data_IF_271684130653
#
_entry.id   IF_271684130653
#
_cell.length_a   1.000
_cell.length_b   1.000
_cell.length_c   1.000
_cell.angle_alpha   90.00
_cell.angle_beta   90.00
_cell.angle_gamma   90.00
#
_symmetry.space_group_name_H-M   'P 1'
#
loop_
_entity.id
_entity.type
_entity.pdbx_description
1 polymer ?
#
# COMPACT_ATOMS: atom_id res chain seq x y z
N UNK A 1 14.24 18.43 -12.01
CA UNK A 1 14.70 18.66 -10.86
C UNK A 1 14.81 16.83 -10.12
N UNK A 2 15.77 16.57 -9.86
CA UNK A 2 15.71 14.69 -9.44
C UNK A 2 14.92 14.88 -8.33
N UNK A 3 14.19 13.92 -7.96
CA UNK A 3 13.22 13.46 -7.14
C UNK A 3 14.18 12.35 -5.95
N UNK A 4 14.59 12.82 -4.82
CA UNK A 4 15.13 12.31 -3.68
C UNK A 4 14.28 11.12 -3.64
N UNK A 5 14.85 10.02 -3.82
CA UNK A 5 14.19 8.26 -3.45
C UNK A 5 13.04 8.41 -2.26
N UNK A 6 12.26 8.58 -2.44
CA UNK A 6 10.82 8.79 -1.39
C UNK A 6 10.84 7.04 -0.28
N UNK A 7 10.29 6.44 0.36
CA UNK A 7 10.18 5.55 0.97
C UNK A 7 9.00 5.45 2.32
N UNK A 8 8.37 4.21 2.59
CA UNK A 8 7.42 3.98 3.63
C UNK A 8 8.45 2.48 4.39
N UNK A 9 8.15 2.87 5.89
CA UNK A 9 8.30 1.99 6.77
C UNK A 9 6.97 1.61 7.46
N UNK A 10 6.30 0.70 7.57
CA UNK A 10 5.41 0.64 8.48
C UNK A 10 6.15 -0.71 9.17
N UNK A 11 5.95 -0.70 10.69
CA UNK A 11 5.72 -1.62 11.60
C UNK A 11 4.70 -2.34 12.70
N UNK A 12 4.31 -3.22 12.39
CA UNK A 12 2.87 -3.65 13.18
C UNK A 12 3.77 -4.94 14.41
N UNK A 13 3.60 -3.92 15.45
CA UNK A 13 4.22 -4.86 16.81
C UNK A 13 3.37 -5.70 17.27
N UNK A 14 2.61 -6.69 17.78
CA UNK A 14 2.04 -7.87 17.97
C UNK A 14 1.93 -8.45 19.67
N UNK A 15 1.51 -8.52 20.55
CA UNK A 15 1.79 -9.12 21.56
C UNK A 15 0.61 -10.85 21.30
N UNK A 16 1.46 -11.89 22.07
CA UNK A 16 0.96 -13.49 21.91
C UNK A 16 -0.20 -13.37 21.62
N UNK A 17 -1.36 -12.83 22.10
CA UNK A 17 -2.47 -13.19 21.63
C UNK A 17 -2.65 -12.80 19.77
N UNK A 18 -2.34 -12.24 19.21
CA UNK A 18 -2.70 -11.76 17.67
C UNK A 18 -2.11 -12.17 16.68
N UNK A 19 -1.29 -13.31 16.30
CA UNK A 19 -0.62 -14.16 15.78
C UNK A 19 0.47 -14.70 15.99
N UNK A 20 1.11 -15.49 14.90
CA UNK A 20 2.66 -16.30 14.97
C UNK A 20 3.78 -15.60 15.52
N UNK A 21 3.62 -14.06 14.78
CA UNK A 21 4.77 -13.21 14.84
C UNK A 21 4.98 -11.85 15.97
N UNK A 22 5.84 -11.72 16.67
CA UNK A 22 6.17 -10.64 17.52
C UNK A 22 6.08 -9.24 16.77
N UNK A 23 6.58 -9.33 15.39
CA UNK A 23 6.84 -7.81 14.82
C UNK A 23 6.50 -8.32 13.52
N UNK A 24 6.18 -7.54 12.71
CA UNK A 24 5.82 -7.35 10.87
C UNK A 24 6.47 -6.00 10.72
N UNK A 25 7.36 -5.93 9.26
CA UNK A 25 8.15 -5.15 8.83
C UNK A 25 7.33 -5.10 7.56
N UNK A 26 7.07 -3.80 7.20
CA UNK A 26 7.35 -3.52 5.64
C UNK A 26 7.34 -2.45 5.45
N UNK A 27 8.46 -2.23 4.55
CA UNK A 27 9.44 -1.34 3.81
C UNK A 27 8.76 -0.71 1.98
N UNK A 28 9.29 -0.01 1.88
CA UNK A 28 8.89 -0.08 0.31
C UNK A 28 9.66 1.35 0.04
N UNK A 29 10.54 1.17 -0.80
CA UNK A 29 11.42 2.20 -1.64
C UNK A 29 10.89 2.62 -3.20
N UNK A 30 10.56 3.51 -3.31
CA UNK A 30 10.31 4.33 -4.84
C UNK A 30 10.25 5.64 -5.23
N UNK A 31 9.85 6.15 -6.18
CA UNK A 31 9.78 7.37 -7.05
C UNK A 31 8.44 7.51 -6.57
N UNK A 32 8.05 8.35 -6.11
CA UNK A 32 6.33 8.42 -5.56
C UNK A 32 5.37 8.76 -6.97
N UNK A 33 6.01 9.78 -7.60
CA UNK A 33 5.19 9.71 -9.31
C UNK A 33 4.86 8.83 -10.00
N UNK A 34 6.10 7.76 -9.83
CA UNK A 34 5.97 6.66 -10.52
C UNK A 34 4.86 5.82 -10.01
N UNK A 35 5.16 5.59 -8.68
CA UNK A 35 4.24 4.90 -7.35
C UNK A 35 2.85 5.29 -7.82
N UNK A 36 2.44 6.59 -7.43
CA UNK A 36 1.15 7.38 -7.80
C UNK A 36 0.34 7.04 -8.34
N UNK A 37 0.92 7.09 -9.95
CA UNK A 37 0.37 6.43 -11.22
C UNK A 37 0.20 5.45 -10.93
N UNK A 38 1.14 4.40 -10.96
CA UNK A 38 0.68 2.64 -11.08
C UNK A 38 -0.39 2.72 -9.90
N UNK A 39 -0.70 3.08 -8.68
CA UNK A 39 -1.55 2.95 -7.71
C UNK A 39 -2.87 3.36 -8.27
N UNK A 40 -2.86 4.45 -8.92
CA UNK A 40 -4.16 5.19 -10.08
C UNK A 40 -4.77 4.59 -10.70
N UNK A 41 -4.01 4.19 -11.79
CA UNK A 41 -3.83 2.72 -12.50
C UNK A 41 -4.82 1.61 -12.26
N UNK A 42 -4.14 0.91 -11.35
CA UNK A 42 -4.67 0.07 -10.33
C UNK A 42 -6.03 0.06 -9.86
N UNK A 43 -5.85 1.46 -8.84
CA UNK A 43 -7.40 1.53 -8.42
C UNK A 43 -8.52 1.90 -9.53
N UNK A 44 -8.29 2.76 -10.78
CA UNK A 44 -9.26 2.34 -12.21
C UNK A 44 -9.54 1.49 -12.80
N UNK A 45 -8.85 0.14 -12.36
CA UNK A 45 -9.14 -1.32 -12.85
C UNK A 45 -10.46 -1.75 -11.79
N UNK A 46 -10.33 -1.71 -10.86
CA UNK A 46 -11.42 -1.90 -10.06
C UNK A 46 -12.56 -0.97 -10.21
N UNK A 47 -12.54 -0.02 -10.24
CA UNK A 47 -13.34 1.60 -10.26
C UNK A 47 -14.93 0.58 -11.13
N UNK A 48 -14.92 -0.18 -12.21
CA UNK A 48 -15.80 -0.89 -12.71
C UNK A 48 -16.64 -1.66 -12.10
N UNK A 49 -16.56 -2.54 -10.96
CA UNK A 49 -16.91 -3.41 -10.10
C UNK A 49 -17.47 -2.74 -8.46
N UNK A 50 -17.20 -1.79 -8.55
CA UNK A 50 -17.12 -0.56 -6.99
C UNK A 50 -19.15 -0.01 -7.56
N UNK A 51 -19.35 -0.21 -6.48
CA UNK A 51 -20.97 0.57 -6.14
C UNK A 51 -20.90 2.18 -6.06
N UNK A 52 -21.91 2.55 -6.17
CA UNK A 52 -21.59 4.08 -6.91
C UNK A 52 -21.23 4.42 -4.98
N UNK A 53 -20.15 5.58 -5.35
CA UNK A 53 -20.12 6.18 -3.77
C UNK A 53 -17.94 6.08 -3.81
N UNK A 54 -18.18 6.92 -2.62
CA UNK A 54 -16.37 6.98 -2.46
C UNK A 54 -15.60 5.67 -1.72
N UNK A 55 -14.68 5.04 -1.75
CA UNK A 55 -14.55 4.30 -1.67
C UNK A 55 -12.84 4.25 -1.39
N UNK A 56 -12.17 3.62 0.01
CA UNK A 56 -10.64 3.84 0.17
C UNK A 56 -10.16 2.91 -1.03
N UNK A 57 -8.84 2.98 -1.40
CA UNK A 57 -7.86 2.42 -2.15
C UNK A 57 -6.84 1.89 -0.98
N UNK A 58 -6.80 0.35 -1.42
CA UNK A 58 -5.74 -0.53 -0.30
C UNK A 58 -4.77 -1.39 -1.56
N UNK A 59 -3.68 -0.93 -0.90
CA UNK A 59 -2.84 -2.07 -2.03
C UNK A 59 -2.11 -3.35 -0.98
N UNK A 60 -2.63 -4.41 -2.13
CA UNK A 60 -3.18 -5.51 -1.77
C UNK A 60 -1.80 -6.29 -2.42
N UNK A 61 -0.82 -7.07 -1.52
CA UNK A 61 0.06 -8.00 -2.14
C UNK A 61 -0.82 -9.14 -2.32
N UNK A 62 -1.47 -9.35 -3.57
CA UNK A 62 -1.81 -10.69 -4.05
C UNK A 62 -0.78 -11.82 -4.11
N UNK A 63 -0.75 -12.80 -2.73
CA UNK A 63 0.04 -14.01 -2.83
C UNK A 63 0.11 -15.08 -3.42
#
# INVERSE_FOLDING_TARGET
>A
MEALGQGLLLERRGSAAHGPHPSLIFEGRFDATQFAARAMLDAARRVPRLAVGGHPYFLSIEQ
#
